data_IF_411504669893
#
_entry.id   IF_411504669893
#
_cell.length_a   1.000
_cell.length_b   1.000
_cell.length_c   1.000
_cell.angle_alpha   90.00
_cell.angle_beta   90.00
_cell.angle_gamma   90.00
#
_symmetry.space_group_name_H-M   'P 1'
#
loop_
_entity.id
_entity.type
_entity.pdbx_description
1 polymer ?
#
# COMPACT_ATOMS: atom_id res chain seq x y z
N UNK A 1 42.46 -26.01 45.24
CA UNK A 1 42.23 -24.79 44.53
C UNK A 1 41.11 -25.51 43.42
N UNK A 2 39.83 -25.11 43.26
CA UNK A 2 38.62 -25.57 42.68
C UNK A 2 38.47 -24.03 41.74
N UNK A 3 38.50 -23.91 40.62
CA UNK A 3 38.18 -22.82 39.97
C UNK A 3 36.59 -22.92 39.26
N UNK A 4 35.64 -21.96 39.38
CA UNK A 4 34.61 -21.81 39.23
C UNK A 4 34.27 -21.14 37.78
N UNK A 5 33.89 -22.18 36.85
CA UNK A 5 33.80 -21.65 35.49
C UNK A 5 32.54 -21.03 35.16
N UNK A 6 32.65 -19.85 35.40
CA UNK A 6 31.32 -19.18 34.85
C UNK A 6 30.98 -18.82 33.51
N UNK A 7 30.24 -19.95 33.07
CA UNK A 7 29.42 -19.65 31.79
C UNK A 7 28.54 -18.43 31.69
N UNK A 8 29.13 -17.33 30.87
CA UNK A 8 28.63 -16.16 30.63
C UNK A 8 27.72 -16.81 29.16
N UNK A 9 26.19 -16.95 29.66
CA UNK A 9 25.29 -16.87 28.51
C UNK A 9 25.45 -15.94 27.93
N UNK A 10 26.36 -15.75 26.37
CA UNK A 10 25.54 -14.78 25.75
C UNK A 10 24.51 -14.95 25.49
N UNK A 11 23.58 -14.44 26.01
CA UNK A 11 22.10 -14.02 25.16
C UNK A 11 22.66 -12.98 24.02
N UNK A 12 23.08 -13.66 22.85
CA UNK A 12 23.05 -13.21 21.13
C UNK A 12 21.26 -13.00 21.00
N UNK A 13 21.03 -11.62 21.47
CA UNK A 13 19.67 -11.11 21.13
C UNK A 13 20.25 -10.94 19.45
N UNK A 14 19.79 -11.87 18.50
CA UNK A 14 19.66 -12.52 17.47
C UNK A 14 18.02 -10.71 16.87
N UNK A 15 18.63 -9.69 16.21
CA UNK A 15 18.35 -8.55 15.70
C UNK A 15 16.87 -9.93 14.78
N UNK A 16 15.78 -10.09 15.03
CA UNK A 16 14.89 -10.89 14.31
C UNK A 16 14.92 -9.97 12.99
N UNK A 17 15.84 -9.78 12.22
CA UNK A 17 15.62 -9.74 10.43
C UNK A 17 14.98 -10.74 9.57
N UNK A 18 13.65 -11.01 10.31
CA UNK A 18 13.34 -11.97 9.43
C UNK A 18 12.77 -11.14 8.28
N UNK A 19 12.70 -11.92 6.97
CA UNK A 19 12.69 -11.73 5.36
C UNK A 19 11.02 -10.79 5.51
N UNK A 20 10.40 -10.42 6.50
CA UNK A 20 8.81 -10.02 6.72
C UNK A 20 9.20 -9.14 7.81
N UNK A 21 9.91 -8.65 8.23
CA UNK A 21 10.47 -7.74 9.91
C UNK A 21 9.49 -6.44 9.21
N UNK A 22 9.22 -5.30 8.47
CA UNK A 22 9.46 -4.17 8.48
C UNK A 22 9.82 -2.95 7.88
N UNK A 23 9.97 -2.45 6.88
CA UNK A 23 10.97 -1.01 7.31
C UNK A 23 11.09 -0.46 8.39
N UNK A 24 12.13 -0.12 8.92
CA UNK A 24 12.24 0.54 9.89
C UNK A 24 11.44 2.02 10.18
N UNK A 25 9.85 2.26 11.00
CA UNK A 25 9.20 2.80 10.77
C UNK A 25 9.51 3.88 12.19
N UNK A 26 9.29 5.45 12.12
CA UNK A 26 9.65 5.78 13.29
C UNK A 26 9.07 5.70 14.33
N UNK A 27 9.81 5.97 15.47
CA UNK A 27 9.35 5.88 16.75
C UNK A 27 8.14 5.98 17.23
N UNK A 28 7.27 5.55 17.57
CA UNK A 28 5.45 5.77 18.07
C UNK A 28 4.60 5.42 16.66
N UNK A 29 5.30 4.68 15.92
CA UNK A 29 4.30 4.42 14.45
C UNK A 29 3.59 2.56 15.39
N UNK A 30 2.48 2.60 14.69
CA UNK A 30 1.76 1.28 15.22
C UNK A 30 0.98 0.93 14.05
N UNK A 31 0.67 -0.57 13.88
CA UNK A 31 0.33 -1.40 12.89
C UNK A 31 -0.97 -0.79 12.66
N UNK A 32 -1.71 -0.48 11.28
CA UNK A 32 -2.94 0.19 11.19
C UNK A 32 -3.68 -1.14 10.58
N UNK A 33 -4.60 -1.13 10.20
CA UNK A 33 -5.69 -2.16 9.45
C UNK A 33 -6.41 -1.34 8.59
N UNK A 34 -5.85 -1.42 7.28
CA UNK A 34 -6.61 -0.81 6.38
C UNK A 34 -8.08 -2.07 5.99
N UNK A 35 -8.92 -1.53 5.60
CA UNK A 35 -9.95 -1.80 5.21
C UNK A 35 -10.01 -2.12 3.61
N UNK A 36 -9.87 -3.82 3.26
CA UNK A 36 -10.24 -3.27 1.91
C UNK A 36 -11.17 -3.17 1.27
N UNK A 37 -11.23 -2.66 0.27
CA UNK A 37 -13.29 -2.35 -0.04
C UNK A 37 -13.20 -3.06 -2.26
N UNK A 38 -11.73 -2.51 -2.58
CA UNK A 38 -11.68 -3.40 -3.70
C UNK A 38 -10.19 -3.97 -4.09
N UNK A 39 -10.18 -5.37 -4.04
CA UNK A 39 -8.31 -5.70 -5.25
C UNK A 39 -8.82 -5.19 -6.59
N UNK A 40 -10.04 -5.13 -7.04
CA UNK A 40 -9.71 -5.01 -8.20
C UNK A 40 -10.23 -3.54 -8.93
N UNK A 41 -9.27 -2.52 -9.63
CA UNK A 41 -9.41 -0.85 -10.26
C UNK A 41 -9.52 -1.31 -11.89
N UNK A 42 -9.26 0.14 -12.06
CA UNK A 42 -8.56 0.39 -13.71
C UNK A 42 -7.28 -0.11 -13.47
N UNK A 43 -6.45 -0.88 -14.54
CA UNK A 43 -5.36 -1.64 -14.95
C UNK A 43 -4.98 0.04 -15.13
N UNK A 44 -3.70 -0.22 -14.70
CA UNK A 44 -2.38 1.12 -14.67
C UNK A 44 -1.06 0.87 -14.52
N UNK A 45 0.49 0.90 -15.58
CA UNK A 45 1.26 0.47 -15.65
C UNK A 45 2.65 1.04 -14.59
N UNK A 46 2.31 1.91 -13.50
CA UNK A 46 3.49 2.75 -12.75
C UNK A 46 2.32 2.36 -11.21
N UNK A 47 3.64 2.50 -10.21
CA UNK A 47 2.86 2.40 -8.76
C UNK A 47 2.70 3.53 -8.80
N UNK A 48 1.47 3.79 -7.59
CA UNK A 48 1.34 5.36 -7.34
C UNK A 48 0.17 4.99 -6.30
N UNK A 49 0.24 6.14 -5.73
CA UNK A 49 -0.88 5.86 -4.19
C UNK A 49 -1.43 7.83 -4.51
N UNK A 50 -3.05 7.39 -4.29
CA UNK A 50 -3.46 8.55 -4.10
C UNK A 50 -4.44 8.26 -3.24
N UNK A 51 -4.71 9.33 -2.12
CA UNK A 51 -5.58 9.36 -1.35
C UNK A 51 -6.73 10.77 -1.21
N UNK A 52 -7.53 10.68 -0.41
CA UNK A 52 -8.57 11.67 -0.17
C UNK A 52 -9.78 11.32 0.58
N UNK A 53 -9.88 12.00 1.82
CA UNK A 53 -11.17 11.76 2.51
C UNK A 53 -12.13 11.84 1.56
N UNK A 54 -12.61 12.16 -0.02
CA UNK A 54 -13.79 11.84 -0.48
C UNK A 54 -13.19 10.63 -1.76
N UNK A 55 -14.73 9.76 -1.77
CA UNK A 55 -14.30 8.80 -2.14
C UNK A 55 -14.07 8.73 -3.68
N UNK A 56 -14.87 10.12 -4.28
CA UNK A 56 -15.68 10.41 -5.41
C UNK A 56 -14.44 11.45 -6.20
N UNK A 57 -13.49 11.96 -4.64
CA UNK A 57 -12.42 12.17 -5.74
C UNK A 57 -11.40 11.75 -6.16
N UNK A 58 -10.88 10.60 -4.80
CA UNK A 58 -10.15 9.35 -5.38
C UNK A 58 -10.44 8.71 -6.33
N UNK A 59 -11.72 8.66 -7.10
CA UNK A 59 -12.16 7.59 -8.03
C UNK A 59 -11.37 8.98 -9.66
N UNK A 60 -11.82 10.25 -9.45
CA UNK A 60 -11.92 10.99 -10.06
C UNK A 60 -10.33 11.27 -10.37
N UNK A 61 -9.49 11.17 -9.21
CA UNK A 61 -7.64 11.34 -9.35
C UNK A 61 -7.09 9.81 -10.03
N UNK A 62 -7.77 8.96 -9.46
CA UNK A 62 -7.59 6.98 -10.23
C UNK A 62 -7.35 7.33 -12.33
N UNK A 63 -8.91 7.83 -12.55
CA UNK A 63 -8.99 7.81 -13.38
C UNK A 63 -8.43 8.54 -14.21
N UNK A 64 -8.04 10.33 -13.80
CA UNK A 64 -6.99 11.06 -14.64
C UNK A 64 -5.55 10.61 -14.69
N UNK A 65 -5.03 9.58 -13.66
CA UNK A 65 -4.10 8.74 -13.95
C UNK A 65 -3.83 7.64 -14.72
N UNK A 66 -4.73 7.35 -14.88
CA UNK A 66 -5.08 5.78 -16.01
C UNK A 66 -5.39 6.30 -17.56
N UNK A 67 -5.93 7.51 -17.54
CA UNK A 67 -5.89 8.16 -18.92
C UNK A 67 -4.88 8.62 -19.44
N UNK A 68 -3.94 9.56 -18.14
CA UNK A 68 -2.73 10.35 -18.98
C UNK A 68 -1.70 9.60 -19.26
N UNK A 69 -2.00 8.12 -18.92
CA UNK A 69 -0.59 7.48 -19.01
C UNK A 69 -0.95 6.80 -20.35
N UNK A 70 -1.74 6.03 -20.86
CA UNK A 70 -2.36 5.33 -22.03
C UNK A 70 -3.10 6.39 -23.00
N UNK A 71 -3.33 7.46 -22.48
CA UNK A 71 -4.04 8.09 -23.97
C UNK A 71 -5.29 7.60 -24.25
N UNK A 72 -6.44 6.58 -23.31
CA UNK A 72 -7.41 6.06 -22.74
C UNK A 72 -8.41 7.05 -22.82
N UNK A 73 -9.49 7.21 -23.01
CA UNK A 73 -10.51 7.67 -22.62
C UNK A 73 -11.25 7.30 -21.55
N UNK A 74 -11.92 7.99 -20.13
CA UNK A 74 -12.64 7.73 -19.18
C UNK A 74 -13.47 6.38 -19.52
N UNK A 75 -14.04 6.10 -20.13
CA UNK A 75 -15.28 5.35 -20.70
C UNK A 75 -14.22 3.50 -20.98
N UNK A 76 -13.02 3.94 -21.30
CA UNK A 76 -12.24 2.84 -21.63
C UNK A 76 -11.75 2.44 -20.65
N UNK A 77 -11.52 3.26 -19.55
CA UNK A 77 -10.97 3.06 -18.26
C UNK A 77 -11.69 2.46 -17.56
N UNK A 78 -12.97 3.11 -17.40
CA UNK A 78 -14.07 1.99 -16.71
C UNK A 78 -15.08 1.27 -17.28
N UNK A 79 -14.80 0.84 -18.44
CA UNK A 79 -15.51 -0.64 -18.65
C UNK A 79 -15.17 -1.34 -17.97
N UNK A 80 -16.72 -2.73 -17.86
CA UNK A 80 -16.67 -3.25 -17.07
C UNK A 80 -15.63 -4.52 -17.75
N UNK A 81 -14.96 -5.19 -17.52
CA UNK A 81 -14.01 -6.12 -18.07
C UNK A 81 -14.82 -7.65 -17.72
N UNK A 82 -14.89 -8.58 -18.47
CA UNK A 82 -15.08 -9.97 -18.32
C UNK A 82 -14.79 -10.62 -16.44
N UNK A 83 -13.98 -9.91 -16.29
CA UNK A 83 -13.39 -10.57 -14.59
C UNK A 83 -14.13 -9.71 -13.44
N UNK A 84 -13.72 -7.76 -14.16
CA UNK A 84 -14.10 -6.85 -12.83
C UNK A 84 -14.90 -6.06 -13.53
N UNK A 85 -16.35 -6.65 -12.71
CA UNK A 85 -17.70 -5.80 -13.21
C UNK A 85 -17.76 -4.35 -12.82
N UNK A 86 -16.93 -3.98 -11.60
CA UNK A 86 -16.69 -2.11 -11.76
C UNK A 86 -15.67 -1.41 -11.65
N UNK A 87 -14.64 -1.55 -12.81
CA UNK A 87 -13.02 -1.56 -12.22
C UNK A 87 -13.02 0.10 -11.98
N UNK A 88 -13.94 1.07 -12.10
CA UNK A 88 -13.60 2.49 -11.53
C UNK A 88 -14.67 2.23 -9.84
N UNK A 89 -15.34 1.58 -9.17
CA UNK A 89 -15.74 0.48 -8.23
C UNK A 89 -17.06 1.91 -8.27
N UNK A 90 -17.56 2.52 -8.64
CA UNK A 90 -18.61 3.48 -9.00
C UNK A 90 -20.06 2.72 -8.26
N UNK A 91 -20.16 1.57 -7.85
CA UNK A 91 -20.40 0.65 -6.61
C UNK A 91 -20.42 1.33 -5.14
N UNK A 92 -19.30 1.51 -4.68
CA UNK A 92 -18.64 1.79 -3.53
C UNK A 92 -19.58 2.55 -3.13
N UNK A 93 -19.56 2.97 -1.75
CA UNK A 93 -20.81 4.16 -1.51
C UNK A 93 -19.85 4.77 -0.07
N UNK A 94 -19.83 6.42 -0.24
CA UNK A 94 -18.93 6.83 0.51
C UNK A 94 -19.40 6.72 2.04
N UNK A 95 -18.42 6.83 2.71
CA UNK A 95 -18.61 6.73 4.27
C UNK A 95 -17.91 7.65 5.02
N UNK A 96 -18.87 8.67 5.99
CA UNK A 96 -18.44 10.12 7.20
C UNK A 96 -16.99 8.63 7.77
N UNK A 97 -15.97 10.05 8.05
CA UNK A 97 -14.97 9.74 8.93
C UNK A 97 -13.92 8.60 8.33
N UNK A 98 -13.56 8.81 7.05
CA UNK A 98 -12.82 7.63 6.46
C UNK A 98 -11.69 8.28 5.68
N UNK A 99 -10.41 7.98 5.61
CA UNK A 99 -9.79 8.09 4.26
C UNK A 99 -9.63 6.84 3.35
N UNK A 100 -10.04 7.61 1.91
CA UNK A 100 -9.84 6.16 1.22
C UNK A 100 -8.17 6.53 1.04
N UNK A 101 -8.07 5.26 0.58
CA UNK A 101 -6.42 5.34 -0.23
C UNK A 101 -6.48 4.02 -1.14
N UNK A 102 -6.16 4.46 -2.76
CA UNK A 102 -6.24 3.98 -3.71
C UNK A 102 -4.61 3.65 -4.00
N UNK A 103 -3.99 2.63 -4.03
CA UNK A 103 -2.68 1.97 -4.79
C UNK A 103 -2.52 1.24 -5.46
N UNK A 104 -1.77 1.48 -6.56
CA UNK A 104 -1.42 0.74 -7.64
C UNK A 104 0.14 0.32 -7.06
N UNK A 105 0.84 -1.05 -7.36
CA UNK A 105 2.21 -0.86 -7.50
C UNK A 105 2.38 -2.42 -8.74
N UNK A 106 3.82 -2.12 -9.43
CA UNK A 106 3.81 -3.04 -10.17
C UNK A 106 3.94 -4.60 -9.75
N UNK A 107 3.33 -5.52 -10.52
CA UNK A 107 3.31 -6.94 -9.47
C UNK A 107 4.42 -8.04 -10.02
N UNK A 108 4.99 -7.93 -8.37
CA UNK A 108 6.30 -8.95 -9.02
C UNK A 108 5.52 -10.49 -9.22
N UNK A 109 5.79 -10.81 -10.17
CA UNK A 109 5.62 -12.27 -10.59
C UNK A 109 6.43 -13.23 -10.56
N UNK A 110 8.11 -12.99 -10.23
CA UNK A 110 9.07 -13.88 -9.44
C UNK A 110 9.42 -13.79 -8.25
N UNK A 111 8.74 -12.62 -7.31
CA UNK A 111 9.21 -13.00 -5.67
C UNK A 111 7.72 -12.71 -4.89
N UNK A 112 7.82 -13.69 -4.21
CA UNK A 112 6.22 -13.81 -3.09
C UNK A 112 6.04 -12.20 -2.51
N UNK A 113 5.20 -11.38 -2.61
CA UNK A 113 4.63 -10.47 -2.08
C UNK A 113 3.97 -10.25 -0.58
N UNK A 114 4.04 -9.48 -0.31
CA UNK A 114 3.14 -8.90 1.44
C UNK A 114 2.92 -7.39 1.07
N UNK A 115 1.72 -7.24 1.66
CA UNK A 115 1.04 -5.61 1.93
C UNK A 115 1.30 -5.67 3.48
N UNK A 116 1.62 -4.61 3.87
CA UNK A 116 0.95 -4.25 5.25
C UNK A 116 1.24 -2.89 5.40
N UNK A 117 0.16 -2.04 6.77
CA UNK A 117 -0.25 -0.48 6.68
C UNK A 117 0.07 -0.57 8.25
N UNK A 118 0.60 1.19 8.65
CA UNK A 118 1.12 1.91 10.05
C UNK A 118 0.76 2.80 9.84
N UNK A 119 0.97 3.93 10.70
CA UNK A 119 0.43 5.26 10.99
C UNK A 119 1.61 5.38 11.82
N UNK A 120 2.21 6.57 12.29
CA UNK A 120 3.17 7.55 12.93
C UNK A 120 3.32 9.07 12.58
N UNK A 121 2.89 9.66 14.04
CA UNK A 121 2.80 11.00 13.52
C UNK A 121 1.19 11.25 12.54
N UNK A 122 2.01 12.29 11.41
CA UNK A 122 1.03 12.46 10.37
C UNK A 122 1.16 11.79 9.30
N UNK A 123 1.85 10.64 9.38
CA UNK A 123 1.51 9.82 8.32
C UNK A 123 1.01 8.39 8.28
N UNK A 124 0.58 7.77 7.00
CA UNK A 124 0.07 6.77 7.36
C UNK A 124 0.44 6.11 5.79
N UNK A 125 1.45 4.73 6.28
CA UNK A 125 2.13 4.02 5.48
C UNK A 125 1.78 2.74 4.95
N UNK A 126 1.57 2.54 3.72
CA UNK A 126 1.20 1.92 2.72
C UNK A 126 2.66 0.58 2.42
N UNK A 127 3.27 -0.53 3.02
CA UNK A 127 4.26 -0.92 2.51
C UNK A 127 3.74 -2.57 2.46
N UNK A 128 5.04 -2.01 0.85
CA UNK A 128 4.72 -3.56 -0.11
C UNK A 128 6.04 -3.60 -0.42
N UNK A 129 5.83 -5.48 0.41
CA UNK A 129 6.90 -6.41 0.19
C UNK A 129 7.36 -7.09 -1.20
N UNK A 130 8.64 -6.89 -1.05
CA UNK A 130 9.13 -7.89 -2.07
C UNK A 130 10.20 -8.62 -1.83
N UNK A 131 10.08 -10.02 -1.66
CA UNK A 131 10.64 -11.03 -1.08
C UNK A 131 12.09 -11.29 -1.91
N UNK A 132 12.82 -12.19 -2.64
CA UNK A 132 13.93 -12.73 -3.01
C UNK A 132 13.00 -13.22 -4.24
N UNK A 133 13.89 -13.25 -5.28
CA UNK A 133 12.87 -13.61 -7.07
C UNK A 133 13.34 -15.44 -6.48
N UNK A 134 12.41 -15.94 -6.95
CA UNK A 134 11.96 -17.11 -6.89
C UNK A 134 11.45 -17.54 -8.34
N UNK A 135 12.30 -17.98 -9.60
CA UNK A 135 11.33 -18.30 -10.83
C UNK A 135 11.25 -17.41 -12.17
N UNK A 136 10.25 -17.49 -12.68
CA UNK A 136 10.41 -17.14 -13.86
C UNK A 136 9.20 -16.21 -14.17
N UNK A 137 8.87 -15.36 -14.20
CA UNK A 137 7.73 -14.46 -14.72
C UNK A 137 7.18 -14.58 -16.09
N UNK A 138 5.83 -15.06 -15.68
CA UNK A 138 4.62 -14.67 -16.78
C UNK A 138 4.06 -13.31 -16.61
N UNK A 139 4.65 -12.23 -17.41
CA UNK A 139 4.06 -10.89 -17.63
C UNK A 139 2.78 -10.96 -17.94
N UNK A 140 2.22 -11.78 -18.24
CA UNK A 140 0.91 -12.17 -18.67
C UNK A 140 -0.43 -12.53 -17.40
N UNK A 141 0.36 -13.13 -16.43
CA UNK A 141 -0.14 -13.03 -14.98
C UNK A 141 -0.25 -11.91 -14.06
N UNK A 142 0.47 -10.63 -14.62
CA UNK A 142 1.42 -9.71 -13.92
C UNK A 142 0.45 -7.98 -14.31
N UNK A 143 -1.35 -8.63 -14.60
CA UNK A 143 -1.89 -7.13 -14.64
C UNK A 143 -1.88 -6.46 -13.27
N UNK A 144 -0.91 -5.15 -13.55
CA UNK A 144 -1.15 -3.87 -12.20
C UNK A 144 -2.74 -3.26 -12.64
N UNK A 145 -3.50 -3.43 -11.60
CA UNK A 145 -4.91 -3.02 -10.89
C UNK A 145 -4.65 -1.93 -10.13
N UNK A 146 -5.47 -0.90 -10.01
CA UNK A 146 -5.58 -0.15 -8.97
C UNK A 146 -6.48 -0.73 -7.43
N UNK A 147 -5.86 -0.83 -6.52
CA UNK A 147 -6.64 -1.38 -5.01
C UNK A 147 -7.51 -0.18 -4.27
N UNK A 148 -8.75 -0.66 -4.06
CA UNK A 148 -8.91 0.54 -2.78
C UNK A 148 -9.42 0.18 -1.42
N UNK A 149 -8.47 0.75 -0.63
CA UNK A 149 -8.80 0.56 0.96
C UNK A 149 -9.41 2.11 1.54
N UNK A 150 -10.01 1.75 2.68
CA UNK A 150 -10.30 2.65 3.77
C UNK A 150 -9.94 2.74 5.20
N UNK A 151 -8.96 3.87 5.83
CA UNK A 151 -8.99 4.16 7.06
C UNK A 151 -9.73 4.48 7.96
N UNK A 152 -10.09 4.28 8.97
CA UNK A 152 -10.96 5.02 9.80
C UNK A 152 -10.16 6.23 10.56
N UNK A 153 -11.24 7.23 10.42
CA UNK A 153 -10.21 8.34 11.10
C UNK A 153 -9.69 8.64 12.14
N UNK A 154 -10.70 7.53 13.10
CA UNK A 154 -10.10 7.47 14.82
C UNK A 154 -8.35 6.43 14.73
N UNK A 155 -8.14 6.06 14.08
CA UNK A 155 -7.17 5.63 13.64
C UNK A 155 -6.32 6.42 13.16
N UNK A 156 -6.21 7.61 12.94
CA UNK A 156 -5.30 8.68 12.37
C UNK A 156 -5.33 9.90 13.40
N UNK A 157 -4.52 10.98 12.83
CA UNK A 157 -4.39 12.28 13.52
C UNK A 157 -5.91 13.08 13.04
N UNK A 158 -6.59 13.66 14.18
CA UNK A 158 -7.69 14.48 14.48
C UNK A 158 -7.87 15.45 13.64
N UNK A 159 -6.59 16.20 12.75
CA UNK A 159 -6.69 17.43 11.76
C UNK A 159 -5.19 16.98 11.44
N UNK A 160 -5.31 18.00 10.38
CA UNK A 160 -4.21 18.82 9.83
C UNK A 160 -4.07 17.88 8.50
N UNK A 161 -2.61 17.98 7.91
CA UNK A 161 -2.14 17.19 6.82
C UNK A 161 -1.63 15.74 6.93
N UNK A 162 -2.36 14.83 6.51
CA UNK A 162 -2.11 13.45 6.51
C UNK A 162 -0.52 13.34 5.53
N UNK A 163 0.14 13.22 5.75
CA UNK A 163 0.72 12.58 4.10
C UNK A 163 0.74 10.82 4.02
N UNK A 164 0.04 10.61 3.22
CA UNK A 164 0.13 9.07 3.09
C UNK A 164 1.34 8.31 1.79
N UNK A 165 2.14 7.83 2.15
CA UNK A 165 3.11 6.88 1.87
C UNK A 165 3.34 5.66 1.37
N UNK A 166 3.82 5.29 0.35
CA UNK A 166 3.97 4.05 -0.63
C UNK A 166 5.43 4.04 -0.13
N UNK A 167 5.15 2.65 0.56
CA UNK A 167 6.83 2.27 1.00
C UNK A 167 6.86 0.63 0.17
N UNK A 168 8.22 0.83 -0.79
CA UNK A 168 8.51 -0.06 -1.31
C UNK A 168 9.57 -0.88 -0.25
N UNK A 169 9.83 -2.37 -0.24
CA UNK A 169 11.04 -3.02 0.51
C UNK A 169 11.25 -4.43 0.17
N UNK A 170 12.52 -4.22 0.02
CA UNK A 170 13.46 -5.18 -1.09
C UNK A 170 13.23 -4.74 -2.61
N UNK A 171 13.21 -4.34 -2.80
CA UNK A 171 12.98 -3.35 -4.47
C UNK A 171 13.61 -1.69 -4.40
N UNK A 172 14.54 -1.89 -5.54
CA UNK A 172 14.93 -0.76 -5.37
C UNK A 172 13.71 0.52 -5.79
N UNK A 173 12.52 0.59 -6.17
CA UNK A 173 11.82 1.23 -6.31
C UNK A 173 11.60 2.55 -4.88
N UNK A 174 11.59 3.56 -4.80
CA UNK A 174 11.99 4.90 -3.97
C UNK A 174 10.21 4.65 -3.19
N UNK A 175 10.42 5.85 -2.25
CA UNK A 175 8.75 5.89 -1.93
C UNK A 175 7.82 6.57 -2.75
N UNK A 176 6.75 6.69 -2.65
CA UNK A 176 5.67 7.43 -2.83
C UNK A 176 4.54 7.98 -2.23
N UNK A 177 4.42 9.43 -2.52
CA UNK A 177 3.83 10.43 -1.03
C UNK A 177 2.39 10.91 -2.07
N UNK A 178 1.67 11.03 -1.10
CA UNK A 178 0.17 11.88 -1.57
C UNK A 178 -0.18 12.82 -0.12
N UNK A 179 -1.07 13.44 -0.40
CA UNK A 179 -1.04 14.46 1.00
C UNK A 179 -2.81 14.83 1.13
N UNK A 180 -3.62 14.42 2.57
CA UNK A 180 -4.93 14.41 2.48
C UNK A 180 -4.65 15.54 3.67
N UNK A 181 -5.30 16.81 2.89
CA UNK A 181 -6.31 17.70 4.74
C UNK A 181 -7.31 16.40 5.16
N UNK A 182 -7.05 16.56 6.57
CA UNK A 182 -8.09 16.46 7.79
C UNK A 182 -8.63 17.53 7.93
N UNK A 183 -9.76 17.57 8.01
CA UNK A 183 -10.74 19.04 9.18
C UNK A 183 -11.53 18.08 10.35
#
# INVERSE_FOLDING_TARGET
>A
MKRFVIVIAMVLVQGCDAPWAGPTLPDGSHALNLTELSVRGPFDVAPAIIASTSLVEVRDQVIAHAVGIRRRTPGEVCQAYETVPDPCWAQQVDQAGHVYVAVIINYECTSSTKDASAAGGHTLYYIHWVGSPQGVCNASMAQPMWRLYSASRSDLPSSGMLRVRLVFQGSAQGDIDTQVQLT
#
